data_IF_961070886725
#
_entry.id   IF_961070886725
#
_cell.length_a   1.000
_cell.length_b   1.000
_cell.length_c   1.000
_cell.angle_alpha   90.00
_cell.angle_beta   90.00
_cell.angle_gamma   90.00
#
_symmetry.space_group_name_H-M   'P 1'
#
loop_
_entity.id
_entity.type
_entity.pdbx_description
1 polymer ?
#
# COMPACT_ATOMS: atom_id res chain seq x y z
N UNK A 1 -81.63 -27.95 25.09
CA UNK A 1 -81.14 -28.29 23.63
C UNK A 1 -79.66 -27.76 23.75
N UNK A 2 -78.96 -28.88 22.97
CA UNK A 2 -77.92 -28.93 21.68
C UNK A 2 -76.59 -27.88 22.68
N UNK A 3 -75.39 -28.96 23.08
CA UNK A 3 -74.17 -28.45 23.04
C UNK A 3 -73.68 -27.76 21.57
N UNK A 4 -72.33 -26.98 22.14
CA UNK A 4 -71.23 -26.25 20.99
C UNK A 4 -71.16 -25.25 20.28
N UNK A 5 -70.45 -24.85 20.71
CA UNK A 5 -68.91 -24.21 19.72
C UNK A 5 -67.82 -23.50 19.98
N UNK A 6 -66.71 -23.40 19.98
CA UNK A 6 -65.41 -22.88 20.66
C UNK A 6 -65.18 -21.04 19.84
N UNK A 7 -64.41 -20.39 20.77
CA UNK A 7 -63.10 -20.07 20.43
C UNK A 7 -62.34 -19.35 21.31
N UNK A 8 -60.61 -19.83 21.80
CA UNK A 8 -59.72 -19.12 21.57
C UNK A 8 -59.68 -17.82 22.81
N UNK A 9 -58.74 -18.17 24.17
CA UNK A 9 -57.92 -17.20 25.02
C UNK A 9 -56.61 -17.57 24.18
N UNK A 10 -55.74 -15.92 24.33
CA UNK A 10 -54.53 -16.09 24.36
C UNK A 10 -54.68 -14.96 25.23
N UNK A 11 -53.79 -14.99 26.39
CA UNK A 11 -53.17 -13.85 26.78
C UNK A 11 -51.40 -13.74 26.51
N UNK A 12 -51.71 -12.13 26.32
CA UNK A 12 -50.07 -11.50 25.72
C UNK A 12 -49.15 -11.89 26.94
N UNK A 13 -47.96 -12.72 26.61
CA UNK A 13 -46.66 -12.57 26.80
C UNK A 13 -45.81 -11.63 26.76
N UNK A 14 -45.44 -10.83 27.66
CA UNK A 14 -44.90 -10.12 27.77
C UNK A 14 -43.26 -10.54 27.55
N UNK A 15 -42.53 -10.79 26.33
CA UNK A 15 -41.29 -11.22 26.13
C UNK A 15 -40.25 -10.23 26.62
N UNK A 16 -39.69 -10.19 27.47
CA UNK A 16 -38.37 -9.04 27.64
C UNK A 16 -37.42 -9.86 26.39
N UNK A 17 -37.70 -9.59 25.63
CA UNK A 17 -36.26 -9.60 24.70
C UNK A 17 -35.16 -8.68 25.44
N UNK A 18 -34.57 -9.11 26.14
CA UNK A 18 -33.03 -9.21 26.67
C UNK A 18 -32.12 -9.04 25.11
N UNK A 19 -32.39 -7.76 24.28
CA UNK A 19 -31.27 -7.83 23.06
C UNK A 19 -30.15 -7.75 23.98
N UNK A 20 -29.25 -8.95 23.77
CA UNK A 20 -27.68 -8.90 23.89
C UNK A 20 -27.51 -8.30 22.46
N UNK A 21 -27.34 -6.81 22.09
CA UNK A 21 -26.41 -5.73 21.78
C UNK A 21 -24.93 -6.95 22.03
N UNK A 22 -24.12 -7.34 21.24
CA UNK A 22 -23.05 -7.92 20.97
C UNK A 22 -21.99 -6.29 21.22
N UNK A 23 -22.15 -6.14 22.65
CA UNK A 23 -21.34 -4.96 23.21
C UNK A 23 -19.65 -5.05 22.73
N UNK A 24 -19.10 -4.80 21.61
CA UNK A 24 -18.12 -4.59 21.05
C UNK A 24 -17.30 -4.86 22.29
N UNK A 25 -16.56 -6.11 22.03
CA UNK A 25 -15.50 -6.24 22.99
C UNK A 25 -14.90 -5.24 22.57
N UNK A 26 -14.09 -4.53 23.59
CA UNK A 26 -12.72 -3.68 23.72
C UNK A 26 -12.00 -5.04 24.00
N UNK A 27 -11.06 -5.67 22.74
CA UNK A 27 -10.23 -6.57 22.99
C UNK A 27 -8.94 -6.02 23.39
N UNK A 28 -8.59 -6.52 24.71
CA UNK A 28 -7.43 -5.52 25.24
C UNK A 28 -6.33 -5.98 24.47
N UNK A 29 -5.82 -5.06 23.66
CA UNK A 29 -4.31 -6.01 22.34
C UNK A 29 -3.26 -6.37 23.30
N UNK A 30 -2.90 -6.34 24.47
CA UNK A 30 -2.29 -6.56 25.30
C UNK A 30 -1.99 -7.73 25.94
N UNK A 31 -3.68 -8.58 25.95
CA UNK A 31 -3.88 -9.76 26.96
C UNK A 31 -3.93 -10.81 25.39
N UNK A 32 -2.95 -12.39 26.18
CA UNK A 32 -3.16 -13.67 25.48
C UNK A 32 -4.48 -14.04 24.73
N UNK A 33 -4.70 -14.33 23.74
CA UNK A 33 -5.39 -14.70 22.98
C UNK A 33 -5.34 -15.82 22.05
N UNK A 34 -6.40 -16.77 21.83
CA UNK A 34 -6.52 -18.32 20.80
C UNK A 34 -6.07 -17.30 19.28
N UNK A 35 -5.20 -18.18 18.42
CA UNK A 35 -5.40 -17.57 16.70
C UNK A 35 -6.65 -17.48 16.37
N UNK A 36 -8.14 -18.14 16.82
CA UNK A 36 -9.11 -17.91 16.15
C UNK A 36 -9.85 -16.72 16.39
N UNK A 37 -9.74 -15.93 17.60
CA UNK A 37 -10.23 -14.76 18.28
C UNK A 37 -9.25 -13.20 17.64
N UNK A 38 -7.72 -13.76 17.08
CA UNK A 38 -7.27 -12.78 16.26
C UNK A 38 -7.72 -12.88 14.81
N UNK A 39 -7.53 -13.86 14.42
CA UNK A 39 -7.83 -14.34 13.18
C UNK A 39 -9.24 -14.05 12.28
N UNK A 40 -10.32 -13.90 13.54
CA UNK A 40 -11.67 -13.05 13.23
C UNK A 40 -11.69 -11.82 12.63
N UNK A 41 -10.36 -10.89 13.12
CA UNK A 41 -9.91 -9.76 12.90
C UNK A 41 -10.09 -9.37 11.61
N UNK A 42 -9.30 -10.36 10.98
CA UNK A 42 -9.32 -10.21 9.68
C UNK A 42 -9.81 -10.16 8.10
N UNK A 43 -9.86 -9.81 7.60
CA UNK A 43 -10.31 -9.87 6.02
C UNK A 43 -10.46 -11.76 5.28
N UNK A 44 -9.92 -12.57 6.26
CA UNK A 44 -9.90 -13.83 5.83
C UNK A 44 -9.55 -14.98 6.58
N UNK A 45 -10.49 -15.29 7.90
CA UNK A 45 -10.26 -15.97 8.93
C UNK A 45 -10.00 -17.21 8.43
N UNK A 46 -10.26 -17.91 8.04
CA UNK A 46 -10.34 -19.35 7.58
C UNK A 46 -8.30 -19.79 6.88
N UNK A 47 -7.86 -18.42 6.18
CA UNK A 47 -6.97 -18.92 5.80
C UNK A 47 -5.42 -17.94 6.84
N UNK A 48 -6.10 -16.93 7.72
CA UNK A 48 -5.30 -16.90 9.05
C UNK A 48 -5.43 -17.92 9.80
N UNK A 49 -6.13 -18.54 10.23
CA UNK A 49 -6.21 -19.44 11.22
C UNK A 49 -5.08 -21.24 10.52
N UNK A 50 -5.13 -21.26 9.22
CA UNK A 50 -4.36 -22.16 8.28
C UNK A 50 -2.76 -21.41 8.94
N UNK A 51 -2.26 -20.72 8.78
CA UNK A 51 -0.87 -19.57 9.00
C UNK A 51 -0.59 -19.58 10.34
N UNK A 52 -1.18 -19.56 10.99
CA UNK A 52 -0.90 -18.97 12.61
C UNK A 52 -0.48 -20.37 13.04
N UNK A 53 0.39 -21.17 14.05
CA UNK A 53 -0.04 -22.42 14.27
C UNK A 53 -0.96 -22.73 15.53
N UNK A 54 -2.18 -23.24 16.04
CA UNK A 54 -3.02 -23.15 16.54
C UNK A 54 -2.88 -23.55 17.97
N UNK A 55 -1.66 -23.61 18.25
CA UNK A 55 -1.62 -24.07 20.08
C UNK A 55 -0.51 -22.43 20.37
N UNK A 56 -0.51 -21.45 19.21
CA UNK A 56 0.57 -20.22 19.31
C UNK A 56 -0.20 -19.63 20.31
N UNK A 57 -0.32 -19.41 21.89
CA UNK A 57 -0.88 -18.36 22.39
C UNK A 57 0.21 -16.72 22.36
N UNK A 58 -0.68 -15.94 21.92
CA UNK A 58 0.50 -14.49 21.79
C UNK A 58 -0.87 -13.63 21.80
N UNK A 59 -0.49 -11.68 22.21
CA UNK A 59 -0.93 -10.68 21.57
C UNK A 59 -1.35 -10.57 20.04
N UNK A 60 -2.04 -9.56 19.80
CA UNK A 60 -2.36 -9.24 18.66
C UNK A 60 -0.98 -8.87 18.09
N UNK A 61 0.13 -7.99 18.59
CA UNK A 61 1.21 -8.09 18.50
C UNK A 61 2.44 -8.82 17.95
N UNK A 62 2.37 -9.34 18.59
CA UNK A 62 3.01 -11.02 18.38
C UNK A 62 2.30 -11.67 17.33
N UNK A 63 1.05 -11.78 16.75
CA UNK A 63 0.67 -12.63 15.57
C UNK A 63 1.16 -11.52 14.15
N UNK A 64 0.93 -9.93 14.51
CA UNK A 64 1.46 -9.04 13.73
C UNK A 64 2.73 -9.77 13.58
N UNK A 65 3.38 -9.45 13.52
CA UNK A 65 4.98 -9.81 13.94
C UNK A 65 5.46 -10.70 12.97
N UNK A 66 4.74 -11.76 13.36
CA UNK A 66 4.83 -13.36 12.76
C UNK A 66 4.23 -13.39 10.97
N UNK A 67 2.89 -12.67 10.96
CA UNK A 67 2.48 -12.81 9.69
C UNK A 67 2.81 -11.91 8.77
N UNK A 68 3.76 -10.75 9.31
CA UNK A 68 4.37 -9.96 8.46
C UNK A 68 5.81 -10.67 8.28
N UNK A 69 6.54 -11.36 9.36
CA UNK A 69 7.85 -12.27 8.68
C UNK A 69 7.28 -13.54 7.87
N UNK A 70 6.25 -13.71 8.25
CA UNK A 70 5.45 -15.37 7.41
C UNK A 70 5.37 -14.42 5.63
N UNK A 71 4.79 -13.45 5.82
CA UNK A 71 4.74 -12.61 4.22
C UNK A 71 6.56 -12.64 3.97
N UNK A 72 7.09 -11.94 4.23
CA UNK A 72 8.44 -11.94 4.17
C UNK A 72 8.95 -12.71 3.37
N UNK A 73 9.22 -14.26 4.21
CA UNK A 73 9.47 -15.49 3.43
C UNK A 73 8.51 -16.07 2.62
N UNK A 74 7.17 -15.74 2.38
CA UNK A 74 6.46 -15.74 1.12
C UNK A 74 7.09 -14.72 -0.27
N UNK A 75 7.25 -13.62 -0.31
CA UNK A 75 7.85 -12.60 -1.06
C UNK A 75 9.46 -13.27 -1.35
N UNK A 76 10.13 -13.37 -0.60
CA UNK A 76 10.90 -14.11 -1.30
C UNK A 76 11.33 -15.37 -1.68
N UNK A 77 10.67 -16.32 -1.42
CA UNK A 77 9.90 -17.65 -2.56
C UNK A 77 9.66 -16.99 -3.99
N UNK A 78 8.41 -16.51 -4.16
CA UNK A 78 7.80 -15.81 -5.15
C UNK A 78 8.98 -15.05 -6.10
N UNK A 79 9.73 -14.20 -5.40
CA UNK A 79 10.85 -13.61 -6.48
C UNK A 79 11.57 -14.71 -6.99
N UNK A 80 12.23 -15.42 -6.18
CA UNK A 80 12.96 -16.68 -6.65
C UNK A 80 12.32 -17.59 -7.96
N UNK A 81 11.25 -17.89 -7.44
CA UNK A 81 10.66 -18.94 -8.30
C UNK A 81 10.10 -17.72 -9.50
N UNK A 82 9.95 -16.07 -9.68
CA UNK A 82 9.72 -15.90 -10.80
C UNK A 82 11.24 -15.65 -11.89
N UNK A 83 12.36 -15.50 -10.63
CA UNK A 83 13.07 -15.04 -11.97
C UNK A 83 13.73 -16.28 -11.85
N UNK A 84 13.75 -17.68 -11.82
CA UNK A 84 13.46 -18.70 -11.62
C UNK A 84 13.17 -19.09 -13.41
N UNK A 85 11.44 -19.17 -13.09
CA UNK A 85 10.71 -18.92 -14.66
C UNK A 85 11.57 -18.38 -15.20
N UNK A 86 11.76 -16.85 -15.50
CA UNK A 86 12.33 -15.84 -16.42
C UNK A 86 13.69 -16.50 -16.95
N UNK A 87 14.84 -17.41 -16.25
CA UNK A 87 15.56 -17.96 -16.88
C UNK A 87 15.83 -19.52 -17.20
N UNK A 88 14.98 -20.36 -16.98
CA UNK A 88 14.72 -21.14 -17.24
C UNK A 88 13.76 -21.69 -18.56
N UNK A 89 12.70 -21.33 -19.20
CA UNK A 89 11.52 -20.95 -19.58
C UNK A 89 11.90 -20.54 -20.75
N UNK A 90 12.43 -20.84 -22.23
CA UNK A 90 12.82 -20.65 -23.24
C UNK A 90 11.38 -20.32 -24.24
N UNK A 91 9.85 -20.76 -23.83
CA UNK A 91 9.12 -20.35 -24.73
C UNK A 91 8.15 -19.41 -24.29
N UNK A 92 8.51 -18.14 -23.28
CA UNK A 92 7.87 -17.23 -23.02
C UNK A 92 7.57 -16.58 -24.17
N UNK A 93 6.19 -15.97 -24.18
CA UNK A 93 5.93 -14.71 -25.17
C UNK A 93 6.46 -13.26 -25.05
N UNK A 94 6.66 -12.69 -25.68
CA UNK A 94 7.33 -11.10 -25.21
C UNK A 94 5.82 -10.68 -23.98
N UNK A 95 4.99 -10.85 -24.26
CA UNK A 95 3.62 -10.23 -23.15
C UNK A 95 4.36 -11.27 -21.83
N UNK A 96 4.09 -12.60 -21.87
CA UNK A 96 4.44 -13.35 -20.76
C UNK A 96 5.86 -12.81 -20.05
N UNK A 97 7.29 -12.39 -20.90
CA UNK A 97 8.41 -11.84 -20.35
C UNK A 97 7.96 -10.70 -19.88
N UNK A 98 7.38 -9.84 -20.35
CA UNK A 98 7.33 -8.22 -19.77
C UNK A 98 6.68 -8.29 -18.33
N UNK A 99 5.55 -9.28 -18.02
CA UNK A 99 4.71 -9.75 -16.98
C UNK A 99 5.67 -10.22 -15.80
N UNK A 100 6.52 -11.23 -16.42
CA UNK A 100 7.33 -12.44 -15.40
C UNK A 100 8.26 -10.88 -14.77
N UNK A 101 8.87 -9.96 -15.59
CA UNK A 101 9.75 -8.72 -15.37
C UNK A 101 9.07 -7.90 -14.08
N UNK A 102 7.99 -7.32 -14.41
CA UNK A 102 7.01 -6.27 -13.54
C UNK A 102 6.88 -7.11 -12.56
N UNK A 103 6.17 -8.48 -12.32
CA UNK A 103 5.91 -9.04 -11.56
C UNK A 103 7.62 -9.17 -10.45
N UNK A 104 8.60 -9.29 -10.82
CA UNK A 104 9.84 -9.92 -10.22
C UNK A 104 10.47 -8.41 -9.69
N UNK A 105 10.06 -7.05 -10.05
CA UNK A 105 10.41 -5.89 -9.74
C UNK A 105 9.02 -5.48 -8.43
N UNK A 106 7.87 -5.83 -8.61
CA UNK A 106 6.83 -5.73 -7.77
C UNK A 106 6.93 -6.68 -6.31
N UNK A 107 8.03 -7.75 -6.97
CA UNK A 107 8.04 -9.09 -5.64
C UNK A 107 9.48 -8.49 -4.75
N UNK A 108 10.28 -7.87 -5.38
CA UNK A 108 11.79 -7.42 -4.79
C UNK A 108 10.52 -6.14 -4.03
N UNK A 109 10.45 -5.20 -4.39
CA UNK A 109 9.39 -4.03 -3.56
C UNK A 109 9.04 -4.52 -2.53
N UNK A 110 7.82 -5.46 -3.12
CA UNK A 110 7.40 -6.21 -1.65
C UNK A 110 8.41 -6.41 -0.74
N UNK A 111 9.24 -7.47 -0.76
CA UNK A 111 10.34 -7.82 0.19
C UNK A 111 11.12 -6.46 1.16
N UNK A 112 11.32 -5.81 0.21
CA UNK A 112 11.87 -4.62 0.68
C UNK A 112 10.97 -3.67 1.72
N UNK A 113 10.18 -3.62 1.76
CA UNK A 113 8.89 -3.22 2.09
C UNK A 113 8.50 -3.81 3.15
N UNK A 114 8.61 -5.08 3.40
CA UNK A 114 8.40 -6.13 4.58
C UNK A 114 9.80 -6.11 5.50
N UNK A 115 10.34 -5.77 4.83
CA UNK A 115 12.31 -5.87 5.74
C UNK A 115 12.17 -4.63 6.35
N UNK A 116 12.03 -3.37 5.85
CA UNK A 116 11.33 -2.28 6.67
C UNK A 116 10.33 -2.12 7.48
N UNK A 117 9.20 -2.66 7.17
CA UNK A 117 7.84 -2.58 8.06
C UNK A 117 8.58 -3.70 9.58
N UNK A 118 9.20 -4.81 9.25
CA UNK A 118 9.80 -5.93 10.16
C UNK A 118 10.82 -4.89 11.17
N UNK A 119 11.94 -4.81 10.53
CA UNK A 119 13.10 -3.39 11.39
C UNK A 119 12.10 -2.35 12.47
N UNK A 120 11.07 -1.76 11.87
CA UNK A 120 10.39 -1.00 13.25
C UNK A 120 9.27 -1.71 13.55
N UNK A 121 9.05 -2.62 13.44
CA UNK A 121 8.52 -3.44 14.20
C UNK A 121 9.03 -4.47 15.09
N UNK A 122 9.84 -4.55 15.14
CA UNK A 122 10.57 -5.16 16.43
C UNK A 122 11.39 -4.66 17.13
N UNK A 123 11.76 -3.30 17.45
CA UNK A 123 12.33 -2.12 17.86
C UNK A 123 11.45 -2.10 19.18
N UNK A 124 12.22 -1.70 20.46
CA UNK A 124 12.06 -2.53 21.90
C UNK A 124 10.43 -2.04 22.48
N UNK A 125 10.24 -0.93 21.97
CA UNK A 125 8.68 -0.73 22.86
C UNK A 125 7.31 -1.20 21.91
N UNK A 126 7.63 -2.66 21.93
CA UNK A 126 6.73 -3.32 20.26
C UNK A 126 5.25 -3.13 20.19
N UNK A 127 4.75 -2.33 21.27
CA UNK A 127 2.78 -1.80 21.74
C UNK A 127 2.79 -0.61 21.26
N UNK A 128 3.53 0.28 21.18
CA UNK A 128 3.42 1.80 20.86
C UNK A 128 4.04 2.19 19.49
N UNK A 129 3.48 2.46 18.76
CA UNK A 129 4.71 2.86 17.61
C UNK A 129 4.52 4.73 17.95
N UNK A 130 5.50 5.20 17.22
CA UNK A 130 4.84 7.17 16.99
C UNK A 130 3.98 6.93 16.02
N UNK A 131 2.80 7.88 15.79
CA UNK A 131 2.05 7.74 14.69
C UNK A 131 2.32 7.65 13.35
N UNK A 132 3.94 8.38 12.88
CA UNK A 132 4.46 8.22 12.04
C UNK A 132 5.20 7.22 11.64
N UNK A 133 5.59 6.58 12.65
CA UNK A 133 5.89 4.65 12.08
C UNK A 133 4.51 4.08 12.18
N UNK A 134 4.06 4.07 12.89
CA UNK A 134 2.15 3.43 12.32
C UNK A 134 1.97 3.49 11.18
N UNK A 135 1.52 4.92 10.36
CA UNK A 135 1.45 5.41 9.12
C UNK A 135 2.60 4.89 8.11
N UNK A 136 3.58 4.93 8.22
CA UNK A 136 4.51 4.55 7.48
C UNK A 136 4.27 2.93 7.42
N UNK A 137 4.31 2.25 8.31
CA UNK A 137 4.21 0.54 8.23
C UNK A 137 2.72 -0.18 7.47
N UNK A 138 1.81 0.98 8.08
CA UNK A 138 0.12 0.94 7.27
C UNK A 138 0.37 0.99 5.45
N UNK A 139 1.24 2.22 4.98
CA UNK A 139 1.43 2.47 3.88
C UNK A 139 2.32 1.62 3.32
N UNK A 140 3.58 0.81 4.17
CA UNK A 140 4.16 -0.49 3.42
C UNK A 140 3.12 -1.53 3.24
N UNK A 141 2.54 -1.50 4.22
CA UNK A 141 1.98 -3.18 3.98
C UNK A 141 0.72 -3.05 2.89
N UNK A 142 0.13 -1.99 2.79
CA UNK A 142 -0.68 -1.42 1.65
C UNK A 142 -0.11 -1.79 0.31
N UNK A 143 0.61 -1.32 0.38
CA UNK A 143 1.44 -0.94 -0.54
C UNK A 143 1.82 -2.81 -1.44
N UNK A 144 2.29 -3.43 -0.53
CA UNK A 144 2.56 -4.89 -0.15
C UNK A 144 1.20 -5.65 -1.40
N UNK A 145 0.19 -5.15 -0.55
CA UNK A 145 -1.05 -6.05 -1.02
C UNK A 145 -1.32 -5.94 -2.64
N UNK A 146 -1.35 -4.13 -2.84
CA UNK A 146 -1.16 -3.20 -4.40
C UNK A 146 0.08 -4.40 -5.30
N UNK A 147 1.12 -4.16 -4.68
CA UNK A 147 2.19 -4.90 -5.78
C UNK A 147 1.67 -6.06 -5.84
N UNK A 148 1.21 -7.31 -5.65
CA UNK A 148 0.50 -8.46 -5.72
C UNK A 148 -0.41 -8.66 -6.26
N UNK A 149 -1.50 -7.88 -5.86
CA UNK A 149 -2.54 -7.97 -6.99
C UNK A 149 -1.94 -7.15 -8.39
N UNK A 150 -1.20 -6.17 -8.63
CA UNK A 150 -0.39 -5.78 -10.09
C UNK A 150 0.06 -6.99 -10.79
N UNK A 151 0.98 -7.82 -9.74
CA UNK A 151 1.72 -8.52 -10.31
C UNK A 151 0.64 -9.95 -10.95
N UNK A 152 -0.41 -10.55 -10.27
CA UNK A 152 -1.10 -11.68 -10.50
C UNK A 152 -2.06 -10.70 -11.35
N UNK A 153 -2.51 -9.72 -11.59
CA UNK A 153 -3.12 -9.16 -12.88
C UNK A 153 -2.36 -9.19 -14.23
N UNK A 154 -1.17 -8.34 -14.39
CA UNK A 154 -0.03 -8.32 -15.21
C UNK A 154 -0.21 -9.71 -15.82
N UNK A 155 0.49 -10.77 -15.03
CA UNK A 155 0.35 -12.29 -15.80
C UNK A 155 -0.99 -12.91 -16.02
N UNK A 156 -2.04 -12.69 -15.62
CA UNK A 156 -3.18 -12.80 -15.74
C UNK A 156 -3.72 -12.29 -17.23
N UNK A 157 -3.38 -11.39 -17.60
CA UNK A 157 -3.37 -10.44 -18.85
C UNK A 157 -2.35 -10.93 -19.65
N UNK A 158 -1.24 -11.20 -19.38
CA UNK A 158 -0.38 -11.74 -20.34
C UNK A 158 -0.75 -13.20 -20.69
N UNK A 159 -1.94 -13.95 -20.15
CA UNK A 159 -2.19 -15.28 -20.29
C UNK A 159 -1.27 -16.33 -19.63
N UNK A 160 -0.37 -15.94 -19.16
CA UNK A 160 0.99 -16.69 -18.52
C UNK A 160 -0.06 -17.82 -17.18
N UNK A 161 -0.36 -17.29 -16.65
CA UNK A 161 -1.17 -17.46 -15.27
C UNK A 161 -2.11 -18.52 -15.48
N UNK A 162 -2.02 -19.59 -15.43
CA UNK A 162 -3.05 -21.04 -15.26
C UNK A 162 -3.15 -21.44 -14.24
N UNK A 163 -4.25 -22.15 -13.34
CA UNK A 163 -4.39 -22.97 -12.62
C UNK A 163 -3.43 -24.02 -12.24
N UNK A 164 -2.82 -24.41 -13.30
CA UNK A 164 -1.51 -25.55 -13.33
C UNK A 164 -0.23 -24.63 -13.29
N UNK A 165 -0.01 -24.03 -12.99
CA UNK A 165 0.77 -22.63 -13.29
C UNK A 165 1.69 -23.13 -11.90
N UNK A 166 2.94 -23.05 -11.78
CA UNK A 166 3.61 -23.19 -10.27
C UNK A 166 3.50 -21.81 -9.64
N UNK A 167 3.46 -20.09 -10.21
CA UNK A 167 3.16 -19.25 -9.70
C UNK A 167 1.62 -19.67 -9.23
N UNK A 168 0.94 -19.73 -9.95
CA UNK A 168 -0.53 -19.24 -9.26
C UNK A 168 -0.68 -19.77 -7.51
N UNK A 169 -0.62 -20.81 -6.98
CA UNK A 169 -0.25 -21.00 -5.48
C UNK A 169 -0.22 -20.00 -4.64
N UNK A 170 0.97 -19.54 -4.82
CA UNK A 170 2.11 -18.78 -4.71
C UNK A 170 1.49 -17.19 -4.64
N UNK A 171 0.82 -16.72 -5.51
CA UNK A 171 0.32 -15.43 -5.75
C UNK A 171 -0.76 -15.37 -4.84
N UNK A 172 -2.01 -16.32 -5.19
CA UNK A 172 -3.08 -16.56 -4.57
C UNK A 172 -3.15 -16.06 -2.97
N UNK A 173 -2.15 -17.27 -2.16
CA UNK A 173 -1.63 -17.62 -1.07
C UNK A 173 -1.04 -15.92 -0.46
N UNK A 174 -0.49 -15.64 -1.45
CA UNK A 174 0.42 -14.36 -1.09
C UNK A 174 -0.59 -13.71 -0.85
N UNK A 175 -1.60 -12.72 -1.78
CA UNK A 175 -2.62 -11.94 -1.69
C UNK A 175 -3.39 -12.00 -0.33
N UNK A 176 -3.70 -13.20 0.15
CA UNK A 176 -4.44 -13.49 0.90
C UNK A 176 -3.68 -13.18 2.15
N UNK A 177 -2.31 -13.62 2.70
CA UNK A 177 -1.37 -13.47 3.33
C UNK A 177 -0.74 -12.10 3.89
N UNK A 178 -1.02 -11.80 2.68
CA UNK A 178 -0.49 -10.09 2.91
C UNK A 178 -1.55 -8.60 3.61
N UNK A 179 -2.91 -9.69 2.70
CA UNK A 179 -4.31 -8.91 3.36
C UNK A 179 -4.43 -8.82 4.53
N UNK A 180 -4.63 -10.12 5.45
CA UNK A 180 -4.41 -10.92 6.70
C UNK A 180 -3.20 -10.10 7.52
N UNK A 181 -2.19 -9.77 7.33
CA UNK A 181 -0.65 -9.21 7.32
C UNK A 181 -1.25 -7.91 7.85
N UNK A 182 -2.04 -7.16 6.97
CA UNK A 182 -2.56 -5.58 7.13
C UNK A 182 -3.20 -5.65 8.12
N UNK A 183 -4.43 -6.55 7.75
CA UNK A 183 -5.17 -6.54 9.02
C UNK A 183 -4.85 -6.25 10.62
N UNK A 184 -4.34 -7.25 10.38
CA UNK A 184 -3.78 -7.85 11.97
C UNK A 184 -3.26 -6.22 12.53
N UNK A 185 -2.01 -6.12 11.86
CA UNK A 185 -1.16 -4.44 11.96
C UNK A 185 -2.41 -3.51 12.12
N UNK A 186 -3.94 -3.24 11.44
CA UNK A 186 -4.62 -2.19 11.36
C UNK A 186 -4.43 -2.31 12.98
N UNK A 187 -5.18 -3.44 13.76
CA UNK A 187 -6.40 -3.88 14.48
C UNK A 187 -5.33 -3.73 15.58
N UNK A 188 -3.62 -3.71 15.52
CA UNK A 188 -3.16 -3.85 16.33
C UNK A 188 -2.07 -2.48 16.80
N UNK A 189 -1.89 -1.81 15.98
CA UNK A 189 -0.64 -0.85 15.91
C UNK A 189 -1.65 0.27 15.57
N UNK A 190 -2.46 0.79 14.88
CA UNK A 190 -3.42 1.44 13.62
C UNK A 190 -4.01 2.30 15.06
N UNK A 191 -3.86 3.60 15.33
CA UNK A 191 -4.62 4.44 15.73
C UNK A 191 -6.57 3.75 15.92
N UNK A 192 -6.76 3.08 16.82
CA UNK A 192 -8.10 3.31 17.10
C UNK A 192 -8.93 4.52 16.63
N UNK A 193 -8.91 5.13 15.62
CA UNK A 193 -9.81 6.40 15.56
C UNK A 193 -10.61 7.10 16.72
N UNK A 194 -9.95 7.55 17.47
CA UNK A 194 -10.42 8.35 18.59
C UNK A 194 -11.41 8.68 17.71
N UNK A 195 -12.42 8.78 17.59
CA UNK A 195 -13.49 9.12 17.23
C UNK A 195 -13.34 10.96 16.49
N UNK A 196 -13.26 10.69 15.02
CA UNK A 196 -13.18 11.98 14.42
C UNK A 196 -14.28 12.37 14.04
N UNK A 197 -14.76 13.18 15.61
CA UNK A 197 -15.90 13.87 15.59
C UNK A 197 -17.25 13.49 14.58
N UNK A 198 -18.00 12.28 15.21
CA UNK A 198 -19.39 12.04 13.74
C UNK A 198 -19.41 13.09 13.07
N UNK A 199 -18.87 12.95 11.99
CA UNK A 199 -18.86 13.60 10.01
C UNK A 199 -20.30 13.11 10.39
N UNK A 200 -21.37 14.60 9.97
CA UNK A 200 -22.40 14.51 9.24
C UNK A 200 -23.03 13.63 8.27
N UNK A 201 -23.80 12.64 7.98
CA UNK A 201 -23.97 12.16 6.83
C UNK A 201 -23.99 12.67 6.22
N UNK A 202 -22.66 12.88 5.06
CA UNK A 202 -23.03 13.51 3.59
C UNK A 202 -21.65 12.76 2.73
N UNK A 203 -21.84 12.27 1.82
CA UNK A 203 -20.50 11.78 1.46
C UNK A 203 -19.58 12.83 0.32
N UNK A 204 -18.71 13.16 1.62
CA UNK A 204 -17.78 14.51 0.71
C UNK A 204 -16.38 13.76 0.80
N UNK A 205 -16.85 12.76 -0.48
CA UNK A 205 -14.79 12.29 -0.85
C UNK A 205 -14.07 13.51 -1.09
N UNK A 206 -14.70 14.35 -1.38
CA UNK A 206 -14.17 16.01 -1.62
C UNK A 206 -13.37 16.70 -0.66
N UNK A 207 -14.03 16.39 0.45
CA UNK A 207 -13.93 17.36 1.44
C UNK A 207 -12.36 16.98 2.20
N UNK A 208 -11.81 15.75 1.90
CA UNK A 208 -10.11 14.87 2.15
C UNK A 208 -8.92 16.16 1.11
N UNK A 209 -9.72 16.42 -0.23
CA UNK A 209 -9.03 17.19 -0.87
C UNK A 209 -9.53 19.01 -0.86
N UNK A 210 -10.30 19.08 -0.32
CA UNK A 210 -10.27 20.43 0.30
C UNK A 210 -8.65 20.98 0.87
N UNK A 211 -8.29 21.06 -0.43
CA UNK A 211 -7.28 22.33 -0.20
C UNK A 211 -7.42 23.54 1.18
N UNK A 212 -6.81 23.07 2.48
CA UNK A 212 -7.28 24.41 2.99
C UNK A 212 -6.31 25.79 2.87
N UNK A 213 -6.90 26.80 3.35
CA UNK A 213 -6.34 27.96 3.37
C UNK A 213 -5.10 28.34 2.87
N UNK A 214 -4.29 27.44 3.59
CA UNK A 214 -2.58 27.75 3.23
C UNK A 214 -2.22 26.52 2.19
N UNK A 215 -3.72 25.89 0.74
CA UNK A 215 -3.26 25.39 -0.60
C UNK A 215 -2.53 24.38 -0.61
N UNK A 216 -2.83 23.56 0.77
CA UNK A 216 -2.37 22.23 1.04
C UNK A 216 -3.60 20.67 1.25
N UNK A 217 -3.33 19.86 0.72
CA UNK A 217 -4.19 18.80 1.73
C UNK A 217 -4.57 18.66 2.92
N UNK A 218 -4.74 18.12 3.70
CA UNK A 218 -4.43 18.02 5.30
C UNK A 218 -3.42 16.79 5.35
N UNK A 219 -3.40 16.17 4.83
CA UNK A 219 -2.34 14.62 4.62
C UNK A 219 -1.56 14.88 4.27
N UNK A 220 -0.78 16.15 3.89
CA UNK A 220 0.45 17.00 3.48
C UNK A 220 1.05 17.44 4.72
N UNK A 221 2.28 16.33 4.99
CA UNK A 221 2.91 17.43 6.15
C UNK A 221 3.43 19.00 6.40
N UNK A 222 2.54 19.46 6.43
CA UNK A 222 3.01 21.43 6.16
C UNK A 222 4.43 21.40 6.89
N UNK A 223 5.25 20.89 7.42
CA UNK A 223 6.36 21.21 7.99
C UNK A 223 7.24 20.71 6.81
N UNK A 224 6.88 19.82 6.17
CA UNK A 224 7.49 19.68 4.57
C UNK A 224 7.54 20.00 2.80
N UNK A 225 6.46 20.77 3.39
CA UNK A 225 5.31 21.70 2.04
C UNK A 225 5.40 23.06 2.20
N UNK A 226 5.32 23.77 3.24
CA UNK A 226 5.57 24.86 3.36
C UNK A 226 4.03 25.59 3.18
N UNK A 227 3.84 26.76 3.77
CA UNK A 227 2.78 27.44 4.26
C UNK A 227 2.51 28.88 2.84
N UNK A 228 3.61 28.77 2.43
CA UNK A 228 3.32 29.77 0.86
C UNK A 228 3.00 29.77 0.12
N UNK A 229 2.40 30.43 -0.55
CA UNK A 229 1.48 29.79 -2.08
C UNK A 229 2.47 29.99 -2.30
N UNK A 230 2.75 29.11 -4.01
CA UNK A 230 3.35 28.92 -4.94
C UNK A 230 4.92 28.02 -4.39
N UNK A 231 4.90 26.73 -4.95
CA UNK A 231 5.74 26.00 -4.93
C UNK A 231 7.05 26.59 -5.91
N UNK A 232 7.44 27.75 -5.31
CA UNK A 232 8.54 28.30 -5.66
C UNK A 232 9.80 28.48 -4.52
N UNK A 233 10.10 27.60 -5.02
CA UNK A 233 11.92 27.16 -4.20
C UNK A 233 11.84 28.06 -3.06
N UNK A 234 11.02 28.38 -2.11
CA UNK A 234 11.20 28.64 -0.33
C UNK A 234 11.37 27.57 0.20
N UNK A 235 12.46 27.07 0.31
CA UNK A 235 13.08 25.49 0.91
C UNK A 235 12.76 25.88 2.39
N UNK A 236 12.12 26.98 3.37
CA UNK A 236 12.57 26.85 4.59
C UNK A 236 11.89 26.01 5.48
N UNK A 237 11.38 25.29 5.19
CA UNK A 237 10.74 23.56 6.02
C UNK A 237 11.27 22.32 5.60
N UNK A 238 12.16 22.62 4.37
CA UNK A 238 12.26 21.29 3.83
C UNK A 238 14.01 21.09 3.73
N UNK A 239 14.88 19.97 3.82
CA UNK A 239 16.03 20.26 3.17
C UNK A 239 16.43 19.41 2.51
N UNK A 240 16.77 20.44 1.53
CA UNK A 240 17.17 20.18 -0.11
C UNK A 240 18.89 20.39 -0.43
N UNK A 241 18.73 19.26 -0.68
CA UNK A 241 20.21 19.12 -1.04
C UNK A 241 21.22 19.80 -2.28
N UNK A 242 20.29 19.40 -3.48
CA UNK A 242 20.65 19.67 -4.59
C UNK A 242 19.33 19.77 -5.40
N UNK A 243 19.38 21.02 -6.24
CA UNK A 243 18.41 21.43 -7.33
C UNK A 243 18.75 21.17 -8.23
N UNK A 244 18.57 20.50 -9.87
CA UNK A 244 18.45 20.67 -11.10
C UNK A 244 17.60 21.01 -11.70
N UNK A 245 17.78 21.54 -12.67
CA UNK A 245 17.18 22.42 -13.83
C UNK A 245 16.81 21.48 -15.06
N UNK A 246 15.69 20.98 -15.37
CA UNK A 246 15.25 20.37 -16.64
C UNK A 246 14.86 21.61 -17.79
N UNK A 247 15.02 21.66 -18.74
CA UNK A 247 15.08 22.35 -19.47
C UNK A 247 15.14 22.08 -21.11
N UNK A 248 14.00 21.87 -21.81
CA UNK A 248 14.29 21.71 -23.58
C UNK A 248 15.12 22.66 -24.58
N UNK A 249 15.31 23.54 -23.85
CA UNK A 249 15.70 24.56 -24.77
C UNK A 249 17.44 24.88 -24.41
N UNK A 250 18.19 24.07 -23.80
CA UNK A 250 19.13 23.67 -23.16
C UNK A 250 19.34 24.76 -22.39
N UNK A 251 18.26 25.75 -21.68
CA UNK A 251 18.76 26.45 -20.35
C UNK A 251 19.13 26.17 -19.12
N UNK A 252 19.20 24.62 -18.76
CA UNK A 252 18.97 23.67 -17.66
C UNK A 252 20.07 22.93 -17.60
N UNK A 253 20.10 22.18 -16.44
CA UNK A 253 21.30 21.47 -16.19
C UNK A 253 21.05 19.77 -17.04
N UNK A 254 19.91 19.63 -17.40
CA UNK A 254 19.73 18.57 -18.28
C UNK A 254 18.45 18.69 -19.35
N UNK A 255 18.72 17.95 -20.34
CA UNK A 255 17.94 18.25 -21.83
C UNK A 255 16.45 17.55 -21.05
N UNK A 256 16.72 16.33 -20.07
CA UNK A 256 15.45 15.39 -20.32
C UNK A 256 15.14 15.53 -18.57
N UNK A 257 14.09 15.02 -18.17
CA UNK A 257 13.52 14.09 -16.84
C UNK A 257 13.99 13.42 -16.77
N UNK A 258 14.63 12.12 -17.83
CA UNK A 258 15.26 10.74 -17.67
C UNK A 258 16.83 11.02 -17.13
N UNK A 259 17.11 11.84 -17.18
CA UNK A 259 19.18 12.07 -17.34
C UNK A 259 18.90 12.80 -15.82
N UNK A 260 18.12 13.46 -15.72
CA UNK A 260 17.80 14.21 -14.37
C UNK A 260 17.77 13.18 -13.23
N UNK A 261 16.84 12.52 -13.16
CA UNK A 261 16.34 11.11 -12.24
C UNK A 261 17.79 10.12 -12.29
N UNK A 262 18.21 10.04 -13.45
CA UNK A 262 19.49 8.99 -13.49
C UNK A 262 21.20 9.70 -12.42
N UNK A 263 20.72 11.41 -12.65
CA UNK A 263 22.26 12.18 -12.23
C UNK A 263 21.81 12.03 -10.47
N UNK A 264 20.67 12.03 -9.89
CA UNK A 264 20.24 11.85 -8.34
C UNK A 264 21.20 10.70 -8.07
N UNK A 265 21.53 11.23 -6.68
CA UNK A 265 22.19 10.11 -5.86
C UNK A 265 21.87 8.96 -5.71
N UNK A 266 22.25 7.89 -5.40
CA UNK A 266 21.01 6.28 -4.85
C UNK A 266 21.18 6.31 -3.52
N UNK A 267 20.65 5.76 -3.03
CA UNK A 267 20.34 5.47 -1.21
C UNK A 267 20.23 6.91 -0.58
N UNK A 268 19.74 7.82 -1.02
CA UNK A 268 20.18 9.17 -0.09
C UNK A 268 19.41 8.92 1.23
N UNK A 269 19.91 9.21 2.15
CA UNK A 269 19.52 9.23 3.81
C UNK A 269 18.46 10.54 3.57
N UNK A 270 17.33 10.21 4.25
CA UNK A 270 16.25 11.50 5.08
C UNK A 270 17.03 12.64 5.07
N UNK A 271 18.24 12.35 6.12
CA UNK A 271 18.79 13.56 7.17
C UNK A 271 20.17 13.93 5.79
N UNK A 272 20.17 13.86 4.72
CA UNK A 272 21.03 14.21 3.95
C UNK A 272 20.21 15.09 2.73
N UNK A 273 18.51 15.20 3.17
CA UNK A 273 17.86 16.24 2.65
C UNK A 273 17.92 16.00 0.91
N UNK A 274 16.46 16.36 0.18
CA UNK A 274 15.90 16.13 -1.33
C UNK A 274 16.65 16.35 -2.46
N UNK A 275 17.11 15.59 -3.44
CA UNK A 275 17.61 15.85 -4.88
C UNK A 275 16.59 16.43 -5.53
N UNK A 276 15.99 17.80 -5.66
CA UNK A 276 14.86 18.39 -6.56
C UNK A 276 15.30 18.44 -7.42
N UNK A 277 14.46 17.82 -8.56
CA UNK A 277 14.11 18.06 -9.92
C UNK A 277 12.99 18.88 -10.37
N UNK A 278 13.96 20.29 -10.90
CA UNK A 278 12.63 21.21 -11.32
C UNK A 278 12.51 21.31 -12.78
N UNK A 279 11.28 21.32 -13.40
CA UNK A 279 11.09 20.89 -14.86
C UNK A 279 10.64 22.65 -15.00
N UNK A 280 10.99 23.10 -16.09
CA UNK A 280 10.68 24.11 -16.98
C UNK A 280 9.67 23.76 -17.42
N UNK A 281 8.57 24.44 -17.77
CA UNK A 281 7.44 24.72 -18.65
C UNK A 281 7.59 23.84 -20.26
N UNK A 282 6.89 23.14 -21.06
CA UNK A 282 7.13 22.49 -21.81
C UNK A 282 6.45 20.93 -21.64
N UNK A 283 6.68 20.01 -23.04
CA UNK A 283 5.86 18.99 -23.22
C UNK A 283 7.41 18.05 -23.41
N UNK A 284 7.33 17.25 -22.35
CA UNK A 284 8.40 16.09 -22.06
C UNK A 284 7.82 14.91 -22.55
N UNK A 285 7.86 14.68 -23.68
CA UNK A 285 7.07 12.95 -24.34
C UNK A 285 8.06 12.04 -24.33
N UNK A 286 8.29 11.68 -22.55
CA UNK A 286 9.27 10.78 -22.73
C UNK A 286 8.78 9.77 -21.20
N UNK A 287 9.44 8.74 -21.22
CA UNK A 287 8.88 7.62 -20.05
C UNK A 287 9.99 7.75 -19.01
N UNK A 288 9.40 8.42 -17.97
CA UNK A 288 9.94 8.50 -17.05
C UNK A 288 9.95 7.33 -15.90
N UNK A 289 11.13 6.65 -15.36
CA UNK A 289 10.99 5.74 -14.36
C UNK A 289 12.09 6.21 -13.15
N UNK A 290 11.32 6.06 -12.22
CA UNK A 290 12.37 6.39 -10.55
C UNK A 290 12.72 5.32 -10.15
N UNK A 291 13.51 4.51 -10.10
CA UNK A 291 14.60 3.22 -9.75
C UNK A 291 14.80 3.26 -8.13
N UNK A 292 13.87 2.31 -7.99
CA UNK A 292 14.22 2.35 -5.92
C UNK A 292 14.67 2.84 -4.93
N UNK A 293 15.89 2.55 -5.87
CA UNK A 293 17.54 3.19 -5.19
C UNK A 293 17.31 4.59 -5.20
N UNK A 294 16.80 5.75 -6.33
CA UNK A 294 16.62 7.04 -6.04
C UNK A 294 15.33 7.30 -4.89
N UNK A 295 16.21 7.14 -3.75
CA UNK A 295 15.50 7.67 -3.00
C UNK A 295 15.39 9.59 -2.45
N UNK A 296 14.23 10.12 -1.54
CA UNK A 296 14.28 11.44 -1.39
C UNK A 296 14.33 12.48 -3.02
N UNK A 297 13.56 12.04 -3.62
CA UNK A 297 13.82 12.50 -4.87
C UNK A 297 12.27 13.44 -5.16
N UNK A 298 12.38 14.45 -5.06
CA UNK A 298 11.23 15.84 -5.33
C UNK A 298 11.09 16.39 -6.82
N UNK A 299 9.82 16.21 -7.71
CA UNK A 299 9.71 16.85 -9.07
C UNK A 299 9.11 18.01 -8.49
N UNK A 300 9.62 18.77 -9.49
CA UNK A 300 8.63 19.65 -9.02
C UNK A 300 8.63 21.30 -10.89
N UNK A 301 7.01 20.76 -11.45
CA UNK A 301 7.06 21.51 -12.42
C UNK A 301 7.07 22.66 -11.91
N UNK A 302 6.59 23.99 -13.67
CA UNK A 302 6.27 25.13 -13.57
C UNK A 302 4.76 25.15 -13.27
N UNK A 303 3.59 24.21 -13.25
CA UNK A 303 2.65 24.40 -12.48
C UNK A 303 1.55 23.30 -13.70
N UNK A 304 0.30 23.42 -12.71
CA UNK A 304 -0.86 23.12 -14.05
C UNK A 304 -0.92 23.58 -15.19
N UNK A 305 -1.02 22.50 -16.52
CA UNK A 305 -0.77 22.92 -17.90
C UNK A 305 0.17 23.70 -18.54
N UNK A 306 1.30 23.70 -17.64
CA UNK A 306 2.90 24.28 -18.35
C UNK A 306 3.51 23.53 -18.28
N UNK A 307 3.58 22.68 -17.07
CA UNK A 307 5.00 20.74 -17.46
C UNK A 307 3.81 20.01 -17.65
N UNK A 308 3.99 19.15 -18.60
CA UNK A 308 2.99 18.37 -18.97
C UNK A 308 4.25 16.81 -19.42
N UNK A 309 4.46 15.83 -18.67
CA UNK A 309 4.79 14.65 -18.92
C UNK A 309 4.01 13.67 -19.96
N UNK A 310 4.32 13.26 -21.30
CA UNK A 310 3.37 12.40 -22.13
C UNK A 310 3.68 11.11 -22.04
N UNK A 311 3.37 10.23 -22.85
CA UNK A 311 3.81 8.91 -22.99
C UNK A 311 2.20 8.55 -24.08
N UNK A 312 2.94 7.59 -25.09
CA UNK A 312 2.04 6.91 -25.89
C UNK A 312 2.07 5.14 -25.40
N UNK A 313 2.69 4.76 -24.66
CA UNK A 313 2.83 3.23 -25.08
C UNK A 313 0.94 2.33 -24.42
N UNK A 314 1.31 1.28 -24.90
CA UNK A 314 0.26 0.68 -25.13
C UNK A 314 0.08 -0.60 -25.15
N UNK A 315 -0.71 -1.52 -23.91
CA UNK A 315 -0.88 -3.04 -24.55
C UNK A 315 -0.88 -3.57 -26.24
N UNK A 316 -1.44 -2.57 -26.75
CA UNK A 316 -1.47 -2.95 -28.29
C UNK A 316 0.00 -3.12 -28.88
N UNK A 317 0.66 -2.65 -28.59
CA UNK A 317 2.04 -1.83 -28.74
C UNK A 317 3.52 -2.85 -27.53
N UNK A 318 2.61 -3.73 -27.65
CA UNK A 318 2.94 -4.80 -27.10
C UNK A 318 3.90 -4.50 -25.47
N UNK A 319 3.68 -3.69 -24.80
CA UNK A 319 3.89 -3.10 -23.18
C UNK A 319 2.86 -4.12 -22.18
N UNK A 320 3.39 -3.74 -21.30
CA UNK A 320 2.31 -4.50 -19.89
C UNK A 320 1.71 -3.25 -19.50
N UNK A 321 0.55 -3.20 -19.10
CA UNK A 321 0.13 -2.26 -18.28
C UNK A 321 0.78 -1.66 -17.03
N UNK A 322 1.54 -1.76 -16.67
CA UNK A 322 2.44 -1.53 -15.86
C UNK A 322 3.36 -0.62 -16.16
N UNK A 323 4.05 -1.10 -17.83
CA UNK A 323 5.19 -0.26 -18.38
C UNK A 323 4.34 1.10 -19.61
N UNK A 324 2.73 0.86 -19.33
CA UNK A 324 2.18 1.93 -20.47
C UNK A 324 2.43 3.24 -19.40
N UNK A 325 2.46 3.70 -18.70
CA UNK A 325 2.24 4.69 -17.82
C UNK A 325 3.69 5.18 -17.96
N UNK A 326 3.46 6.98 -17.44
CA UNK A 326 4.67 7.90 -17.52
C UNK A 326 4.58 8.85 -16.29
N UNK A 327 5.38 9.12 -15.53
CA UNK A 327 5.01 9.89 -14.31
C UNK A 327 4.31 11.12 -14.50
#
# INVERSE_FOLDING_TARGET
MATLCTTSFFPVLLLLLATCIPSALSQNSTGQLPPANACSLTTNPSFCKSVIPPQTRSNLYGYGRYLVKKSLDQSARLAALIDRTIRYNTTLTTPALGALHDCLLLSQLTTDFLVTSLGTLNSSDSTTLQDTQGDDVQTLLSAIVTNQQTCYDGLTQASFLTSKNSLHAPLVNGTQLYSVSLAMFTHSWAPKFKHRRALKPGRKLLDDLKVGQGGLPSWVNRGVFGLKRRMALDTGSVLVKTIVTVAQDGSGNYSTISEAVAAAPNNTLPSKGYYVIYVKAGVYQEYVSVDKKKQNLMMVGDGINRTIITGSRSVGDNFTTFNSATL
#
